data_IF_968149770442
#
_entry.id   IF_968149770442
#
_cell.length_a   1.000
_cell.length_b   1.000
_cell.length_c   1.000
_cell.angle_alpha   90.00
_cell.angle_beta   90.00
_cell.angle_gamma   90.00
#
_symmetry.space_group_name_H-M   'P 1'
#
loop_
_entity.id
_entity.type
_entity.pdbx_description
1 polymer ?
#
# COMPACT_ATOMS: atom_id res chain seq x y z
N UNK A 1 -26.04 57.42 25.60
CA UNK A 1 -25.20 56.71 24.63
C UNK A 1 -23.84 57.53 24.64
N UNK A 2 -22.86 56.72 24.64
CA UNK A 2 -22.50 55.80 23.95
C UNK A 2 -21.72 54.14 24.66
N UNK A 3 -22.18 52.81 24.70
CA UNK A 3 -21.28 51.91 25.03
C UNK A 3 -20.26 51.23 24.77
N UNK A 4 -19.19 51.29 25.82
CA UNK A 4 -17.76 50.97 25.67
C UNK A 4 -17.91 49.59 25.09
N UNK A 5 -17.29 49.18 23.83
CA UNK A 5 -16.42 48.02 23.20
C UNK A 5 -15.47 47.66 23.49
N UNK A 6 -15.31 46.74 24.38
CA UNK A 6 -14.07 46.11 24.40
C UNK A 6 -13.87 44.94 23.33
N UNK A 7 -13.16 44.95 22.96
CA UNK A 7 -12.77 43.93 22.30
C UNK A 7 -11.57 42.79 23.01
N UNK A 8 -12.15 41.78 23.66
CA UNK A 8 -11.29 40.54 24.02
C UNK A 8 -11.42 39.96 22.41
N UNK A 9 -10.54 40.03 22.32
CA UNK A 9 -9.67 39.00 20.92
C UNK A 9 -8.39 38.36 21.62
N UNK A 10 -8.71 36.95 22.15
CA UNK A 10 -7.91 35.85 22.32
C UNK A 10 -8.27 34.43 22.37
N UNK A 11 -8.12 33.37 21.14
CA UNK A 11 -8.05 32.19 20.54
C UNK A 11 -7.32 31.55 21.40
N UNK A 12 -7.27 30.31 21.91
CA UNK A 12 -6.49 29.44 22.14
C UNK A 12 -6.56 28.02 21.48
N UNK A 13 -5.75 28.03 19.81
CA UNK A 13 -5.99 27.22 18.68
C UNK A 13 -4.70 26.60 18.68
N UNK A 14 -3.87 26.34 20.07
CA UNK A 14 -2.76 25.52 20.45
C UNK A 14 -2.41 24.14 20.50
N UNK A 15 -3.78 23.30 20.88
CA UNK A 15 -3.64 21.85 21.67
C UNK A 15 -3.68 20.88 20.58
N UNK A 16 -4.30 21.06 19.17
CA UNK A 16 -4.38 20.21 18.42
C UNK A 16 -2.88 20.01 17.68
N UNK A 17 -2.16 20.87 17.42
CA UNK A 17 -0.95 20.89 16.76
C UNK A 17 0.19 19.39 17.40
N UNK A 18 0.41 19.40 18.72
CA UNK A 18 1.31 18.49 19.20
C UNK A 18 0.68 17.39 19.04
N UNK A 19 -0.26 17.05 19.26
CA UNK A 19 -1.06 15.41 19.01
C UNK A 19 -0.49 14.57 17.71
N UNK A 20 -0.86 15.77 16.75
CA UNK A 20 -0.58 15.38 15.55
C UNK A 20 1.07 15.33 15.19
N UNK A 21 1.71 16.34 15.54
CA UNK A 21 3.09 15.80 15.17
C UNK A 21 3.57 14.93 15.82
N UNK A 22 3.18 14.42 17.44
CA UNK A 22 3.62 13.13 18.15
C UNK A 22 3.02 11.86 17.15
N UNK A 23 2.14 12.00 16.64
CA UNK A 23 1.04 10.28 15.97
C UNK A 23 2.21 10.57 14.35
N UNK A 24 2.84 11.42 14.01
CA UNK A 24 3.62 11.73 12.72
C UNK A 24 5.05 11.08 13.30
N UNK A 25 5.68 11.40 14.53
CA UNK A 25 6.75 10.80 14.82
C UNK A 25 6.82 9.76 15.46
N UNK A 26 5.91 9.20 15.57
CA UNK A 26 5.48 7.51 16.17
C UNK A 26 5.01 6.82 14.60
N UNK A 27 4.35 7.22 13.97
CA UNK A 27 4.59 6.93 12.58
C UNK A 27 6.03 6.49 11.71
N UNK A 28 6.83 7.21 11.91
CA UNK A 28 7.85 7.48 11.18
C UNK A 28 9.24 6.65 12.07
N UNK A 29 9.03 6.61 13.04
CA UNK A 29 9.62 5.33 14.07
C UNK A 29 9.08 4.16 13.48
N UNK A 30 7.83 3.77 13.66
CA UNK A 30 7.01 2.39 12.83
C UNK A 30 7.51 2.18 11.42
N UNK A 31 7.77 3.11 10.63
CA UNK A 31 8.22 2.67 9.54
C UNK A 31 9.87 2.66 9.48
N UNK A 32 10.22 2.95 9.70
CA UNK A 32 11.57 3.38 10.21
C UNK A 32 12.30 1.59 10.86
N UNK A 33 11.20 1.20 11.58
CA UNK A 33 11.11 -0.35 12.05
C UNK A 33 10.90 -1.48 10.12
N UNK A 34 9.51 -1.07 10.20
CA UNK A 34 9.52 -1.68 8.94
C UNK A 34 10.60 -1.31 7.84
N UNK A 35 11.03 -0.28 7.57
CA UNK A 35 11.85 -0.23 6.47
C UNK A 35 13.65 -1.25 7.05
N UNK A 36 13.82 -1.07 8.03
CA UNK A 36 14.35 -2.52 8.85
C UNK A 36 14.30 -3.46 8.48
N UNK A 37 13.26 -4.14 8.51
CA UNK A 37 12.42 -5.72 8.55
C UNK A 37 12.62 -5.82 6.93
N UNK A 38 12.65 -5.05 6.71
CA UNK A 38 11.80 -4.90 5.06
C UNK A 38 13.50 -5.14 3.96
N UNK A 39 15.11 -4.59 4.64
CA UNK A 39 16.00 -4.79 4.54
C UNK A 39 16.33 -6.28 4.80
N UNK A 40 15.88 -6.75 5.88
CA UNK A 40 16.19 -8.25 6.34
C UNK A 40 15.25 -9.26 4.95
N UNK A 41 14.41 -8.80 4.75
CA UNK A 41 13.11 -9.79 4.06
C UNK A 41 13.93 -9.58 2.59
N UNK A 42 14.54 -8.34 1.96
CA UNK A 42 15.11 -8.59 0.37
C UNK A 42 16.64 -8.97 0.53
N UNK A 43 17.20 -9.17 1.87
CA UNK A 43 18.59 -9.67 1.72
C UNK A 43 18.28 -11.21 1.83
N UNK A 44 16.88 -11.76 2.76
CA UNK A 44 16.81 -12.75 2.89
C UNK A 44 16.29 -14.03 1.20
N UNK A 45 16.03 -13.00 0.23
CA UNK A 45 15.06 -12.74 -1.20
C UNK A 45 15.86 -12.36 -2.58
N UNK A 46 17.50 -12.44 -1.51
CA UNK A 46 18.94 -11.48 -2.41
C UNK A 46 19.03 -12.37 -3.91
N UNK A 47 18.68 -13.69 -3.91
CA UNK A 47 18.57 -14.48 -4.84
C UNK A 47 17.36 -14.19 -6.10
N UNK A 48 16.39 -13.99 -5.78
CA UNK A 48 15.33 -14.13 -6.49
C UNK A 48 15.20 -12.24 -7.48
N UNK A 49 15.01 -12.14 -8.79
CA UNK A 49 14.90 -10.53 -8.91
C UNK A 49 13.30 -10.80 -10.02
N UNK A 50 12.74 -9.32 -9.58
CA UNK A 50 11.97 -9.41 -10.48
C UNK A 50 12.16 -9.00 -11.83
N UNK A 51 11.38 -9.70 -13.05
CA UNK A 51 11.58 -9.54 -14.06
C UNK A 51 11.22 -8.15 -14.79
N UNK A 52 10.27 -7.06 -13.70
CA UNK A 52 9.36 -6.62 -14.88
C UNK A 52 8.30 -6.88 -15.57
N UNK A 53 7.95 -8.19 -16.03
CA UNK A 53 7.14 -8.70 -16.33
C UNK A 53 5.87 -8.27 -16.49
N UNK A 54 5.14 -7.49 -15.17
CA UNK A 54 3.51 -7.30 -14.50
C UNK A 54 2.69 -8.33 -14.74
N UNK A 55 3.05 -9.23 -14.62
CA UNK A 55 2.37 -10.43 -15.14
C UNK A 55 1.68 -11.04 -13.26
N UNK A 56 2.47 -10.61 -12.18
CA UNK A 56 2.27 -10.69 -10.87
C UNK A 56 0.97 -9.49 -10.60
N UNK A 57 0.90 -8.50 -11.24
CA UNK A 57 0.42 -7.18 -11.38
C UNK A 57 -0.85 -7.10 -11.39
N UNK A 58 -1.43 -8.25 -12.36
CA UNK A 58 -2.24 -8.39 -12.88
C UNK A 58 -3.74 -9.48 -11.90
N UNK A 59 -3.81 -9.09 -11.13
CA UNK A 59 -4.57 -9.25 -9.93
C UNK A 59 -6.05 -10.22 -10.46
N UNK A 60 -6.59 -10.31 -11.54
CA UNK A 60 -7.96 -10.77 -12.14
C UNK A 60 -7.58 -12.41 -12.83
N UNK A 61 -5.78 -11.72 -13.51
CA UNK A 61 -5.73 -13.35 -14.20
C UNK A 61 -5.00 -13.67 -13.03
N UNK A 62 -3.91 -13.61 -12.25
CA UNK A 62 -3.60 -14.82 -11.32
C UNK A 62 -4.33 -14.90 -9.90
N UNK A 63 -5.28 -14.39 -9.26
CA UNK A 63 -5.91 -14.28 -8.29
C UNK A 63 -5.03 -14.16 -7.18
N UNK A 64 -4.02 -13.74 -7.10
CA UNK A 64 -2.27 -12.58 -6.10
C UNK A 64 -2.75 -11.89 -5.65
N UNK A 65 -4.16 -10.93 -5.33
CA UNK A 65 -3.74 -9.70 -4.58
C UNK A 65 -2.62 -10.18 -3.63
N UNK A 66 -1.73 -9.19 -3.14
CA UNK A 66 -1.24 -8.73 -1.84
C UNK A 66 -2.06 -8.55 -1.17
N UNK A 67 -2.21 -8.99 0.17
CA UNK A 67 -3.03 -8.10 1.52
C UNK A 67 -1.89 -7.32 2.02
N UNK A 68 -2.09 -6.12 2.77
CA UNK A 68 -1.71 -5.23 3.18
C UNK A 68 -1.87 -4.78 4.84
N UNK A 69 -1.08 -4.49 5.97
CA UNK A 69 -1.29 -4.28 6.95
C UNK A 69 -1.43 -2.84 7.12
N UNK A 70 -2.02 -2.36 7.83
CA UNK A 70 -1.92 -0.73 8.31
C UNK A 70 -0.60 0.29 8.20
N UNK A 71 -0.21 -0.42 8.08
CA UNK A 71 1.72 0.17 8.23
C UNK A 71 1.84 -0.47 7.12
N UNK A 72 1.86 -1.43 6.20
CA UNK A 72 2.42 -1.01 5.04
C UNK A 72 1.53 -0.24 4.28
N UNK A 73 0.19 -0.16 4.54
CA UNK A 73 -0.45 0.52 3.25
C UNK A 73 -0.08 2.06 3.62
N UNK A 74 0.28 2.84 4.75
CA UNK A 74 0.74 4.10 5.26
C UNK A 74 2.43 3.67 4.48
N UNK A 75 3.22 2.79 4.37
CA UNK A 75 4.28 2.65 3.48
C UNK A 75 3.96 3.45 1.78
N UNK A 76 2.56 2.31 1.84
CA UNK A 76 2.45 2.76 0.30
C UNK A 76 1.83 3.87 -0.09
N UNK A 77 1.35 4.52 0.65
CA UNK A 77 0.79 5.92 0.84
C UNK A 77 1.96 7.18 0.97
N UNK A 78 2.45 6.94 1.25
CA UNK A 78 3.87 7.67 1.75
C UNK A 78 4.49 7.95 0.20
N UNK A 79 4.70 6.93 -0.37
CA UNK A 79 5.45 6.71 -1.51
C UNK A 79 4.58 7.59 -2.90
N UNK A 80 3.59 7.11 -2.55
CA UNK A 80 2.36 7.88 -3.53
C UNK A 80 2.14 9.14 -3.35
N UNK A 81 2.11 9.76 -2.45
CA UNK A 81 2.48 11.34 -1.82
C UNK A 81 3.91 11.89 -2.47
N UNK A 82 5.30 11.05 -2.06
CA UNK A 82 6.29 11.18 -2.66
C UNK A 82 6.74 11.59 -3.96
N UNK A 83 5.52 11.02 -5.09
CA UNK A 83 5.55 11.26 -6.66
C UNK A 83 4.37 12.36 -7.14
N UNK A 84 3.61 12.85 -6.06
CA UNK A 84 3.01 13.70 -6.62
C UNK A 84 1.13 13.43 -6.67
N UNK A 85 1.09 12.38 -5.65
CA UNK A 85 -0.47 11.59 -5.33
C UNK A 85 -0.82 10.79 -6.10
N UNK A 86 -2.22 10.01 -6.10
CA UNK A 86 -2.39 9.07 -6.34
C UNK A 86 -3.10 9.30 -8.45
N UNK A 87 -3.22 11.08 -8.26
CA UNK A 87 -3.41 11.39 -9.82
C UNK A 87 -2.24 10.68 -10.66
N UNK A 88 -1.28 10.67 -10.63
CA UNK A 88 -0.05 10.28 -11.10
C UNK A 88 0.55 8.52 -11.74
N UNK A 89 -0.86 7.96 -10.77
CA UNK A 89 -1.06 6.48 -10.85
C UNK A 89 -2.30 6.24 -11.40
N UNK A 90 -2.05 5.39 -11.94
CA UNK A 90 -3.68 4.50 -12.18
C UNK A 90 -3.94 4.87 -13.76
N UNK A 91 -2.68 4.79 -14.68
CA UNK A 91 -3.04 4.88 -15.99
C UNK A 91 -3.09 3.33 -16.52
N UNK A 92 -3.91 2.95 -17.12
CA UNK A 92 -3.95 1.40 -17.66
C UNK A 92 -1.94 1.29 -18.52
N UNK A 93 -2.06 0.07 -17.96
CA UNK A 93 -0.69 -0.15 -18.51
C UNK A 93 -1.19 -0.95 -19.72
N UNK A 94 -0.07 -1.25 -20.70
CA UNK A 94 -0.36 -1.82 -21.70
C UNK A 94 -0.40 -3.30 -21.53
N UNK A 95 -1.45 -4.11 -22.01
CA UNK A 95 -1.92 -5.64 -22.21
C UNK A 95 -0.18 -6.60 -22.13
N UNK A 96 -0.36 -7.36 -21.54
CA UNK A 96 0.75 -8.08 -21.56
C UNK A 96 1.16 -8.85 -22.54
N UNK A 97 2.58 -8.62 -22.94
CA UNK A 97 2.80 -9.29 -24.12
C UNK A 97 2.98 -10.62 -23.86
N UNK A 98 2.40 -11.40 -25.55
CA UNK A 98 2.67 -12.62 -25.32
C UNK A 98 1.32 -13.30 -24.90
N UNK A 99 0.33 -12.61 -24.64
CA UNK A 99 -1.02 -13.18 -23.71
C UNK A 99 -1.73 -13.00 -25.22
N UNK A 100 -1.24 -13.33 -26.56
CA UNK A 100 -2.47 -13.03 -27.56
C UNK A 100 -3.79 -13.75 -27.38
N UNK A 101 -4.88 -13.06 -27.69
CA UNK A 101 -6.25 -13.12 -27.20
C UNK A 101 -6.79 -14.44 -27.81
N UNK A 102 -6.59 -15.73 -27.15
CA UNK A 102 -6.77 -16.98 -26.96
C UNK A 102 -8.32 -16.90 -27.19
N UNK A 103 -9.36 -15.95 -26.84
CA UNK A 103 -10.67 -16.11 -26.39
C UNK A 103 -11.41 -15.94 -28.18
N UNK A 104 -11.26 -17.20 -28.62
CA UNK A 104 -11.97 -17.42 -30.04
C UNK A 104 -13.19 -18.26 -29.30
N UNK A 105 -14.19 -17.05 -28.45
CA UNK A 105 -15.63 -17.69 -28.36
C UNK A 105 -15.85 -17.61 -26.49
N UNK A 106 -14.80 -17.18 -25.90
CA UNK A 106 -15.20 -16.39 -24.86
C UNK A 106 -15.03 -15.29 -24.43
N UNK A 107 -15.59 -14.36 -23.78
CA UNK A 107 -15.70 -12.68 -23.60
C UNK A 107 -14.39 -12.50 -23.57
N UNK A 108 -13.87 -11.47 -23.84
CA UNK A 108 -12.50 -10.55 -23.92
C UNK A 108 -12.68 -10.05 -22.69
N UNK A 109 -11.47 -10.41 -21.67
CA UNK A 109 -11.12 -10.10 -20.50
C UNK A 109 -10.86 -8.08 -20.52
N UNK A 110 -11.69 -7.28 -19.98
CA UNK A 110 -11.56 -6.09 -20.28
C UNK A 110 -10.26 -5.80 -19.02
N UNK A 111 -9.94 -4.89 -19.67
CA UNK A 111 -8.51 -3.88 -18.82
C UNK A 111 -9.12 -3.41 -17.22
N UNK A 112 -10.52 -3.82 -17.16
CA UNK A 112 -11.32 -3.52 -15.68
C UNK A 112 -11.86 -5.07 -14.82
N UNK A 113 -11.92 -5.86 -16.11
CA UNK A 113 -12.07 -7.25 -15.60
C UNK A 113 -10.50 -8.00 -14.91
N UNK A 114 -10.15 -7.60 -15.57
CA UNK A 114 -7.76 -8.10 -15.23
C UNK A 114 -7.94 -7.13 -14.02
N UNK A 115 -8.36 -6.44 -13.37
CA UNK A 115 -7.36 -5.77 -11.68
C UNK A 115 -6.62 -5.82 -11.81
N UNK A 116 -5.73 -5.16 -12.79
CA UNK A 116 -4.41 -4.95 -12.84
C UNK A 116 -4.34 -4.04 -11.38
N UNK A 117 -3.28 -3.94 -10.72
CA UNK A 117 -2.56 -3.23 -9.82
C UNK A 117 -2.31 -1.66 -10.02
N UNK A 118 -2.92 -0.75 -9.48
CA UNK A 118 -3.21 0.41 -9.35
C UNK A 118 -2.45 1.49 -9.81
N UNK A 119 -0.88 0.96 -8.86
CA UNK A 119 -0.14 1.20 -9.19
C UNK A 119 1.21 1.30 -9.95
N UNK A 120 0.74 0.54 -11.31
CA UNK A 120 1.21 0.24 -12.21
C UNK A 120 1.72 1.63 -12.69
N UNK A 121 2.76 2.19 -13.57
CA UNK A 121 2.44 3.36 -14.51
C UNK A 121 2.61 3.31 -15.95
N UNK A 122 2.29 3.86 -16.82
CA UNK A 122 2.37 4.01 -17.97
C UNK A 122 3.37 2.70 -18.97
N UNK A 123 4.38 2.30 -18.49
CA UNK A 123 5.44 1.67 -18.88
C UNK A 123 5.19 0.30 -18.83
N UNK A 124 4.44 0.30 -17.83
CA UNK A 124 4.34 -1.00 -17.27
C UNK A 124 5.05 -1.67 -15.78
N UNK A 125 5.73 -0.04 -15.65
CA UNK A 125 6.49 -0.69 -13.61
C UNK A 125 5.78 -0.36 -12.56
N UNK A 126 6.48 -0.87 -11.09
CA UNK A 126 5.45 -0.63 -10.50
C UNK A 126 6.26 1.31 -9.95
N UNK A 127 5.70 1.70 -9.65
CA UNK A 127 5.73 3.57 -9.67
C UNK A 127 6.00 3.67 -7.87
N UNK A 128 6.06 2.37 -6.91
CA UNK A 128 6.57 2.34 -5.77
C UNK A 128 7.44 1.17 -5.22
N UNK A 129 8.46 0.27 -6.40
CA UNK A 129 9.26 -0.37 -6.83
C UNK A 129 10.12 -0.45 -5.56
N UNK A 130 10.49 0.73 -4.40
CA UNK A 130 11.63 0.15 -3.52
C UNK A 130 10.41 0.11 -2.10
N UNK A 131 9.05 0.37 -1.96
CA UNK A 131 8.61 0.90 -1.29
C UNK A 131 7.08 -0.32 -1.16
N UNK A 132 7.26 -1.50 -1.91
CA UNK A 132 6.36 -2.44 -2.17
C UNK A 132 6.37 -3.05 -0.60
N UNK A 133 4.98 -3.67 -0.37
CA UNK A 133 4.35 -4.21 0.87
C UNK A 133 5.35 -5.23 0.47
N UNK A 134 5.35 -6.46 1.51
CA UNK A 134 5.49 -7.66 2.21
C UNK A 134 5.07 -8.64 0.47
N UNK A 135 4.05 -8.30 0.42
CA UNK A 135 3.53 -9.35 -0.80
C UNK A 135 3.98 -9.63 -1.94
N UNK A 136 4.09 -7.89 -2.14
CA UNK A 136 5.26 -8.04 -3.72
C UNK A 136 6.86 -8.35 -3.58
N UNK A 137 7.27 -7.97 -2.61
CA UNK A 137 8.79 -8.59 -1.96
C UNK A 137 9.07 -10.15 -2.26
N UNK A 138 7.91 -11.20 -2.66
CA UNK A 138 7.99 -12.09 -2.90
C UNK A 138 7.94 -12.48 -3.73
N UNK A 139 7.82 -11.84 -4.56
CA UNK A 139 7.67 -12.00 -6.35
C UNK A 139 6.65 -13.51 -7.14
N UNK A 140 5.71 -13.28 -6.59
CA UNK A 140 4.61 -14.20 -7.03
C UNK A 140 4.44 -14.69 -8.98
N UNK A 141 5.19 -13.79 -8.98
CA UNK A 141 5.47 -14.61 -10.99
C UNK A 141 6.29 -15.43 -11.62
N UNK A 142 5.53 -16.23 -12.25
CA UNK A 142 6.32 -17.46 -12.67
C UNK A 142 7.40 -17.07 -13.31
N UNK A 143 7.85 -16.12 -13.80
CA UNK A 143 8.81 -15.98 -14.05
C UNK A 143 10.12 -15.16 -13.32
N UNK A 144 10.04 -14.88 -11.89
CA UNK A 144 10.91 -14.88 -11.42
C UNK A 144 11.71 -15.84 -11.11
N UNK A 145 12.68 -15.38 -11.16
CA UNK A 145 14.53 -16.50 -11.14
C UNK A 145 14.36 -16.50 -9.32
N UNK A 146 14.34 -18.18 -9.36
CA UNK A 146 14.75 -18.32 -7.87
C UNK A 146 15.80 -19.16 -7.50
N UNK A 147 16.74 -18.69 -7.48
CA UNK A 147 18.04 -19.92 -6.83
C UNK A 147 17.64 -21.29 -5.73
N UNK A 148 16.84 -20.64 -4.79
CA UNK A 148 16.23 -21.62 -3.82
C UNK A 148 15.33 -21.00 -2.78
N UNK A 149 14.38 -21.46 -2.66
CA UNK A 149 13.17 -20.65 -2.06
C UNK A 149 13.48 -20.47 -0.58
N UNK A 150 13.11 -19.15 0.15
CA UNK A 150 12.65 -18.68 1.26
C UNK A 150 12.25 -19.82 1.96
N UNK A 151 12.38 -20.15 3.25
CA UNK A 151 12.05 -21.10 4.02
C UNK A 151 10.33 -20.36 4.75
N UNK A 152 9.45 -21.30 4.32
CA UNK A 152 8.04 -21.26 4.88
C UNK A 152 8.20 -20.08 6.08
N UNK A 153 8.86 -21.12 7.16
CA UNK A 153 8.98 -20.66 8.70
C UNK A 153 9.82 -19.18 8.44
N UNK A 154 10.50 -18.77 7.70
CA UNK A 154 11.05 -17.42 7.63
C UNK A 154 9.98 -16.75 7.32
N UNK A 155 9.17 -16.60 5.97
CA UNK A 155 8.23 -16.19 5.82
C UNK A 155 6.94 -15.80 6.55
N UNK A 156 7.02 -16.78 7.56
CA UNK A 156 5.84 -16.60 8.63
C UNK A 156 6.41 -15.87 10.02
N UNK A 157 7.73 -15.56 10.11
CA UNK A 157 8.44 -14.87 11.05
C UNK A 157 8.71 -13.52 10.60
N UNK A 158 8.29 -13.67 8.93
CA UNK A 158 8.50 -11.74 8.48
C UNK A 158 6.88 -11.46 8.53
N UNK A 159 5.90 -12.22 8.48
CA UNK A 159 4.56 -12.10 8.60
C UNK A 159 4.04 -11.75 10.03
N UNK A 160 4.49 -12.31 10.86
CA UNK A 160 4.32 -12.07 12.45
C UNK A 160 5.43 -10.64 12.95
N UNK A 161 6.07 -10.43 12.59
CA UNK A 161 6.91 -8.86 12.93
C UNK A 161 5.95 -8.13 12.47
N UNK A 162 5.66 -8.06 11.03
CA UNK A 162 5.06 -7.00 10.25
C UNK A 162 3.73 -6.92 10.94
N UNK A 163 3.15 -8.14 11.34
CA UNK A 163 1.46 -7.69 11.81
C UNK A 163 1.72 -6.89 13.67
N UNK A 164 2.78 -7.08 13.87
CA UNK A 164 3.37 -6.34 15.56
C UNK A 164 3.55 -5.06 15.17
N UNK A 165 4.39 -5.01 14.25
CA UNK A 165 4.10 -3.47 13.87
C UNK A 165 2.57 -2.96 13.66
N UNK A 166 2.34 -3.79 12.90
CA UNK A 166 0.93 -3.17 12.13
C UNK A 166 0.03 -2.52 13.69
N UNK A 167 -0.16 -3.80 14.57
CA UNK A 167 -1.06 -3.69 15.66
C UNK A 167 -0.40 -2.77 16.25
N UNK A 168 0.84 -1.88 16.61
CA UNK A 168 1.19 -1.06 16.77
C UNK A 168 0.22 0.56 16.69
N UNK A 169 0.31 0.42 15.19
CA UNK A 169 0.16 1.39 14.67
C UNK A 169 -1.17 1.70 14.48
N UNK A 170 -2.34 0.44 14.67
CA UNK A 170 -3.76 1.37 14.39
C UNK A 170 -4.61 0.16 15.17
N UNK A 171 -5.47 0.00 15.85
CA UNK A 171 -6.42 -1.56 16.06
C UNK A 171 -6.18 -1.42 14.93
N UNK A 172 -6.99 -3.03 15.39
CA UNK A 172 -7.21 -3.96 13.80
C UNK A 172 -6.44 -3.76 12.36
N UNK A 173 -5.11 -2.83 12.72
CA UNK A 173 -4.27 -2.62 11.85
C UNK A 173 -3.65 -3.94 11.17
N UNK A 174 -3.28 -5.05 12.08
CA UNK A 174 -2.79 -6.55 11.81
C UNK A 174 -4.08 -7.26 10.75
N UNK A 175 -5.21 -6.47 10.67
CA UNK A 175 -6.07 -7.30 9.91
C UNK A 175 -5.70 -6.95 8.24
N UNK A 176 -5.05 -7.96 7.74
CA UNK A 176 -4.51 -7.45 6.34
C UNK A 176 -5.90 -7.45 5.36
N UNK A 177 -5.75 -6.30 4.37
CA UNK A 177 -6.76 -5.90 3.61
C UNK A 177 -6.24 -6.36 1.99
N UNK A 178 -6.98 -6.87 1.43
CA UNK A 178 -6.61 -6.57 -0.18
C UNK A 178 -5.67 -5.50 -0.60
N UNK A 179 -4.91 -5.08 -1.14
CA UNK A 179 -4.53 -3.65 -1.52
C UNK A 179 -5.16 -2.76 -2.59
N UNK A 180 -5.88 -3.13 -3.52
CA UNK A 180 -7.04 -2.29 -4.11
C UNK A 180 -8.19 -1.85 -3.13
N UNK A 181 -8.52 -2.58 -2.51
CA UNK A 181 -9.74 -2.17 -1.59
C UNK A 181 -8.96 -0.78 -0.36
N UNK A 182 -7.83 -1.61 0.49
CA UNK A 182 -7.03 -0.82 1.67
C UNK A 182 -6.51 0.77 0.44
N UNK A 183 -6.26 0.70 -0.52
CA UNK A 183 -6.23 2.05 -1.34
C UNK A 183 -7.08 2.93 -1.79
N UNK A 184 -8.25 2.25 -2.35
CA UNK A 184 -10.08 2.46 -2.17
C UNK A 184 -10.39 3.17 -0.68
N UNK A 185 -10.40 2.83 0.48
CA UNK A 185 -11.03 3.28 1.18
C UNK A 185 -10.20 3.86 1.99
N UNK A 186 -8.68 4.52 1.82
CA UNK A 186 -7.93 5.81 2.49
C UNK A 186 -8.46 7.00 1.90
N UNK A 187 -9.13 7.02 0.73
CA UNK A 187 -9.79 8.49 0.25
C UNK A 187 -10.55 8.81 1.09
N UNK A 188 -11.58 7.79 1.73
CA UNK A 188 -13.04 8.42 2.55
C UNK A 188 -11.96 8.61 3.98
N UNK A 189 -11.15 8.77 4.17
CA UNK A 189 -10.95 9.09 5.73
C UNK A 189 -10.82 10.16 6.29
N UNK A 190 -11.08 11.18 5.40
CA UNK A 190 -10.71 12.61 5.93
C UNK A 190 -12.38 13.11 6.36
N UNK A 191 -13.21 12.48 6.72
CA UNK A 191 -14.39 13.03 7.61
C UNK A 191 -14.89 12.10 8.85
N UNK A 192 -14.83 12.64 9.90
CA UNK A 192 -15.79 11.87 11.27
C UNK A 192 -16.72 11.18 10.44
N UNK A 193 -16.37 9.24 10.80
CA UNK A 193 -16.97 9.01 10.85
C UNK A 193 -19.02 8.95 11.40
N UNK A 194 -20.33 8.17 10.49
CA UNK A 194 -20.89 8.13 10.95
C UNK A 194 -21.22 8.43 12.35
N UNK A 195 -21.58 8.83 13.33
CA UNK A 195 -22.39 8.62 14.35
C UNK A 195 -23.78 8.05 14.52
N UNK A 196 -23.55 6.18 14.42
CA UNK A 196 -24.45 5.35 14.81
C UNK A 196 -25.28 5.88 15.69
N UNK A 197 -26.84 6.11 15.46
CA UNK A 197 -28.06 6.43 16.40
C UNK A 197 -28.48 4.98 16.81
N UNK A 198 -28.94 5.08 18.12
CA UNK A 198 -29.12 4.03 18.94
C UNK A 198 -30.93 3.74 18.68
#
# INVERSE_FOLDING_TARGET
>A
MPPTKSPDRSHPSLRTSTTKDDDRRALAGLLDELAALYREVDASFAGQTCPASTECCRFGVTGREPYVTSIELALVQRAIAARGGGRTLGRTPPPLTGHEDTSRGKRRLTTVDERVCPLLDENGRCAIYTSRPFGCRTYWCERATSPAGVDQRAINAFVRRIKDLAARHAPEGDLGRPLTRALAGAGANSGPGPRRRR
#
